data_IF_855942516673
#
_entry.id   IF_855942516673
#
_cell.length_a   1.000
_cell.length_b   1.000
_cell.length_c   1.000
_cell.angle_alpha   90.00
_cell.angle_beta   90.00
_cell.angle_gamma   90.00
#
_symmetry.space_group_name_H-M   'P 1'
#
loop_
_entity.id
_entity.type
_entity.pdbx_description
1 polymer ?
#
# COMPACT_ATOMS: atom_id res chain seq x y z
N UNK A 1 -7.31 9.41 3.97
CA UNK A 1 -8.87 8.94 3.13
C UNK A 1 -8.23 8.81 1.67
N UNK A 2 -7.24 9.33 1.40
CA UNK A 2 -7.08 9.47 -0.76
C UNK A 2 -6.58 7.99 -1.00
N UNK A 3 -5.77 7.52 -0.21
CA UNK A 3 -4.92 6.47 -0.53
C UNK A 3 -6.05 4.90 -0.63
N UNK A 4 -6.81 4.73 0.34
CA UNK A 4 -8.02 3.85 -0.28
C UNK A 4 -8.49 3.78 -1.08
N UNK A 5 -9.38 5.18 -0.51
CA UNK A 5 -10.12 5.86 -1.93
C UNK A 5 -9.90 5.54 -3.78
N UNK A 6 -8.14 5.48 -4.05
CA UNK A 6 -7.72 5.42 -5.12
C UNK A 6 -7.95 3.48 -5.30
N UNK A 7 -7.27 2.79 -4.49
CA UNK A 7 -6.98 1.43 -4.40
C UNK A 7 -8.28 0.55 -4.29
N UNK A 8 -8.85 1.00 -3.34
CA UNK A 8 -10.75 -0.08 -2.70
C UNK A 8 -12.01 0.45 -4.17
N UNK A 9 -11.92 -0.65 -4.88
CA UNK A 9 -13.51 -0.32 -5.39
C UNK A 9 -14.40 -0.12 -4.46
N UNK A 10 -15.84 0.85 -4.54
CA UNK A 10 -16.82 1.17 -4.08
C UNK A 10 -16.90 1.46 -2.72
N UNK A 11 -15.74 2.71 -2.26
CA UNK A 11 -15.77 3.08 -1.34
C UNK A 11 -16.69 3.86 -0.54
N UNK A 12 -18.18 4.48 -1.39
CA UNK A 12 -18.99 5.18 -1.33
C UNK A 12 -19.70 3.86 -0.70
N UNK A 13 -20.05 2.88 -1.26
CA UNK A 13 -21.12 1.62 -1.18
C UNK A 13 -20.58 0.60 0.07
N UNK A 14 -19.43 -0.08 0.24
CA UNK A 14 -18.74 -1.48 0.61
C UNK A 14 -18.35 -0.72 1.78
N UNK A 15 -17.93 -1.41 2.70
CA UNK A 15 -17.80 -1.55 4.27
C UNK A 15 -16.22 -1.97 4.68
N UNK A 16 -15.05 -1.22 5.19
CA UNK A 16 -13.91 -1.66 4.93
C UNK A 16 -13.23 -1.92 6.10
N UNK A 17 -12.56 -3.45 6.35
CA UNK A 17 -12.33 -3.47 7.66
C UNK A 17 -10.79 -3.66 7.49
N UNK A 18 -9.94 -2.39 7.20
CA UNK A 18 -8.69 -2.50 6.71
C UNK A 18 -7.42 -3.13 8.28
N UNK A 19 -6.74 -3.76 7.51
CA UNK A 19 -5.25 -4.27 8.70
C UNK A 19 -4.78 -3.72 8.06
N UNK A 20 -4.10 -2.69 8.91
CA UNK A 20 -2.52 -2.25 8.51
C UNK A 20 -1.38 -2.58 9.62
N UNK A 21 -0.47 -3.39 8.96
CA UNK A 21 0.60 -3.57 9.74
C UNK A 21 1.62 -3.19 9.10
N UNK A 22 2.25 -2.33 9.66
CA UNK A 22 3.74 -1.48 9.73
C UNK A 22 4.70 -1.21 10.72
N UNK A 23 6.01 -1.40 10.54
CA UNK A 23 6.97 -1.10 11.54
C UNK A 23 6.51 0.41 12.20
N UNK A 24 6.48 0.85 13.41
CA UNK A 24 6.07 2.36 14.26
C UNK A 24 4.65 2.73 13.89
N UNK A 25 3.51 2.55 14.84
CA UNK A 25 2.48 3.33 14.90
C UNK A 25 2.59 4.95 14.82
N UNK A 26 2.01 5.33 13.98
CA UNK A 26 1.93 7.24 14.05
C UNK A 26 0.58 7.22 14.20
N UNK A 27 0.22 8.19 14.93
CA UNK A 27 -1.23 8.85 15.30
C UNK A 27 -1.92 9.05 14.40
N UNK A 28 -1.61 9.28 13.01
CA UNK A 28 -1.80 9.55 11.65
C UNK A 28 -3.24 8.62 11.16
N UNK A 29 -3.13 7.55 12.16
CA UNK A 29 -4.29 6.53 11.84
C UNK A 29 -5.55 6.19 11.97
N UNK A 30 -5.08 7.10 13.50
CA UNK A 30 -6.55 7.32 14.54
C UNK A 30 -7.53 7.87 14.31
N UNK A 31 -7.41 8.91 13.10
CA UNK A 31 -8.20 9.95 12.18
C UNK A 31 -9.41 9.49 11.30
N UNK A 32 -8.50 8.15 11.00
CA UNK A 32 -9.55 7.38 9.45
C UNK A 32 -10.76 6.69 10.27
N UNK A 33 -10.81 6.75 11.22
CA UNK A 33 -12.06 6.16 11.84
C UNK A 33 -12.95 6.39 12.00
N UNK A 34 -13.17 7.61 11.53
CA UNK A 34 -14.48 8.67 11.67
C UNK A 34 -15.83 8.35 10.93
N UNK A 35 -15.55 7.73 9.56
CA UNK A 35 -16.35 7.48 8.73
C UNK A 35 -17.47 6.49 9.10
N UNK A 36 -17.78 5.28 10.17
CA UNK A 36 -18.70 4.23 10.46
C UNK A 36 -18.43 2.92 9.12
N UNK A 37 -17.77 3.47 8.21
CA UNK A 37 -18.41 2.19 6.87
C UNK A 37 -16.20 1.99 6.96
N UNK A 38 -15.35 3.00 7.07
CA UNK A 38 -14.20 2.17 7.14
C UNK A 38 -13.50 2.27 8.83
N UNK A 39 -13.39 1.08 9.00
CA UNK A 39 -12.95 0.10 10.41
C UNK A 39 -11.39 0.40 9.87
N UNK A 40 -10.46 0.96 9.80
CA UNK A 40 -8.91 1.13 10.14
C UNK A 40 -8.31 0.97 11.21
N UNK A 41 -7.47 -0.41 11.74
CA UNK A 41 -6.68 -1.04 12.69
C UNK A 41 -5.27 -0.76 12.35
N UNK A 42 -4.31 -0.62 13.20
CA UNK A 42 -2.83 -0.56 12.70
C UNK A 42 -2.11 -1.72 14.15
N UNK A 43 -1.95 -2.12 13.29
CA UNK A 43 -0.80 -3.74 13.90
C UNK A 43 0.77 -3.17 13.67
N UNK A 44 1.13 -2.57 14.66
CA UNK A 44 2.76 -2.20 15.00
C UNK A 44 3.92 -3.72 15.02
N UNK A 45 3.95 -3.76 14.09
CA UNK A 45 5.19 -4.73 13.65
C UNK A 45 5.87 -4.89 14.62
N UNK A 46 6.60 -4.13 15.39
CA UNK A 46 7.84 -3.44 16.49
C UNK A 46 7.36 -4.44 17.46
N UNK A 47 6.06 -4.75 17.86
CA UNK A 47 5.35 -5.93 18.51
C UNK A 47 5.92 -6.82 18.97
N UNK A 48 5.95 -7.71 17.64
CA UNK A 48 6.49 -8.96 16.99
C UNK A 48 5.26 -9.46 15.86
N UNK A 49 5.55 -10.49 15.66
CA UNK A 49 4.61 -11.32 14.78
C UNK A 49 3.59 -12.48 15.22
N UNK A 50 4.66 -13.12 16.10
CA UNK A 50 3.89 -14.08 17.07
C UNK A 50 2.60 -13.03 17.56
N UNK A 51 2.85 -12.41 18.20
CA UNK A 51 1.46 -11.34 18.82
C UNK A 51 0.40 -10.63 18.26
N UNK A 52 0.86 -10.40 16.77
CA UNK A 52 0.12 -9.05 15.93
C UNK A 52 -0.74 -10.15 14.96
N UNK A 53 -0.36 -11.28 15.09
CA UNK A 53 -1.13 -12.41 13.55
C UNK A 53 -2.45 -12.71 14.31
N UNK A 54 -2.55 -13.40 15.93
CA UNK A 54 -3.75 -13.53 16.21
C UNK A 54 -4.56 -12.33 16.63
N UNK A 55 -4.02 -11.00 16.62
CA UNK A 55 -5.20 -9.72 16.89
C UNK A 55 -5.51 -9.60 15.44
N UNK A 56 -4.70 -9.52 14.29
CA UNK A 56 -4.98 -9.83 13.13
C UNK A 56 -6.24 -10.47 12.53
N UNK A 57 -6.32 -11.83 12.74
CA UNK A 57 -7.11 -12.47 12.86
C UNK A 57 -8.35 -12.56 13.49
N UNK A 58 -8.39 -11.27 14.95
CA UNK A 58 -9.59 -11.35 15.61
C UNK A 58 -10.08 -10.58 15.13
N UNK A 59 -9.59 -9.67 14.66
CA UNK A 59 -10.21 -8.27 13.97
C UNK A 59 -11.09 -8.26 12.66
N UNK A 60 -10.77 -9.66 12.04
CA UNK A 60 -11.88 -10.09 10.85
C UNK A 60 -11.34 -9.04 9.67
N UNK A 61 -9.96 -8.67 9.38
CA UNK A 61 -10.27 -7.54 7.91
C UNK A 61 -11.00 -8.19 7.23
N UNK A 62 -11.32 -7.24 5.82
CA UNK A 62 -11.72 -7.80 4.50
C UNK A 62 -10.54 -7.29 3.61
N UNK A 63 -9.51 -6.13 4.26
CA UNK A 63 -8.18 -6.00 3.42
C UNK A 63 -7.47 -5.93 4.52
N UNK A 64 -6.04 -6.00 3.41
CA UNK A 64 -5.28 -6.66 4.10
C UNK A 64 -3.85 -5.78 3.69
N UNK A 65 -3.54 -4.67 4.47
CA UNK A 65 -2.12 -3.58 3.93
C UNK A 65 -0.69 -4.21 5.15
N UNK A 66 -0.02 -4.87 4.15
CA UNK A 66 1.10 -4.85 5.19
C UNK A 66 2.42 -5.09 4.18
N UNK A 67 4.06 -5.39 4.75
CA UNK A 67 5.01 -5.51 4.13
C UNK A 67 4.62 -7.37 3.88
N UNK A 68 5.76 -7.53 2.65
CA UNK A 68 5.87 -8.87 1.79
C UNK A 68 5.71 -10.06 3.17
N UNK A 69 6.92 -9.52 4.25
CA UNK A 69 6.91 -10.66 5.03
C UNK A 69 6.21 -10.96 5.85
N UNK A 70 5.32 -9.69 6.41
CA UNK A 70 4.35 -9.82 7.03
C UNK A 70 2.93 -10.74 6.59
N UNK A 71 2.96 -10.34 5.57
CA UNK A 71 2.00 -11.39 4.37
C UNK A 71 1.86 -12.77 4.13
N UNK A 72 3.27 -12.86 4.04
CA UNK A 72 3.78 -14.35 4.08
C UNK A 72 3.49 -15.05 5.21
N UNK A 73 3.81 -14.63 6.39
CA UNK A 73 3.68 -15.22 7.67
C UNK A 73 2.18 -15.15 8.22
N UNK A 74 1.21 -14.02 7.55
CA UNK A 74 -0.22 -14.56 7.35
C UNK A 74 -0.49 -15.62 6.57
N UNK A 75 0.07 -15.87 5.19
CA UNK A 75 -0.21 -16.83 4.66
C UNK A 75 0.17 -18.49 5.17
N UNK A 76 1.56 -18.37 5.94
CA UNK A 76 1.99 -19.54 6.57
C UNK A 76 1.09 -20.25 7.92
N UNK A 77 0.72 -19.26 8.08
CA UNK A 77 -0.05 -19.83 9.72
C UNK A 77 -1.44 -20.03 9.43
N UNK A 78 -2.29 -21.03 10.05
CA UNK A 78 -3.25 -21.49 9.77
C UNK A 78 -4.83 -20.76 10.64
N UNK A 79 -4.41 -19.32 10.45
CA UNK A 79 -5.62 -18.22 11.12
C UNK A 79 -6.69 -18.56 10.09
N UNK A 80 -7.97 -17.99 10.64
CA UNK A 80 -9.71 -17.87 9.67
C UNK A 80 -9.31 -16.66 9.18
N UNK A 81 -8.80 -16.37 8.03
CA UNK A 81 -8.34 -14.72 7.51
C UNK A 81 -9.21 -15.17 6.31
N UNK A 82 -10.10 -14.55 5.62
CA UNK A 82 -10.71 -14.39 4.64
C UNK A 82 -11.04 -12.75 3.75
N UNK A 83 -9.61 -12.53 3.39
CA UNK A 83 -9.48 -10.92 2.70
C UNK A 83 -9.85 -11.12 1.76
N UNK A 84 -10.72 -9.99 1.19
CA UNK A 84 -11.27 -9.67 -0.23
C UNK A 84 -10.23 -8.76 -1.02
N UNK A 85 -8.95 -7.86 -0.41
CA UNK A 85 -7.91 -7.55 -1.01
C UNK A 85 -6.90 -7.46 0.16
N UNK A 86 -5.77 -7.75 -0.61
CA UNK A 86 -4.37 -7.83 -0.14
C UNK A 86 -3.57 -6.66 -1.23
N UNK A 87 -3.17 -6.06 -0.34
CA UNK A 87 -2.02 -5.05 -0.41
C UNK A 87 -0.87 -5.09 -0.06
N UNK A 88 0.63 -5.29 -0.71
CA UNK A 88 2.00 -5.22 -0.43
C UNK A 88 2.16 -3.75 -0.61
N UNK A 89 3.12 -3.60 0.61
CA UNK A 89 4.09 -2.22 0.61
C UNK A 89 5.07 -2.45 1.35
N UNK A 90 5.51 -1.00 1.62
CA UNK A 90 7.03 -0.82 2.25
C UNK A 90 7.98 -1.72 1.52
N UNK A 91 8.12 -2.65 1.47
CA UNK A 91 9.21 -3.89 0.52
C UNK A 91 9.03 -4.01 -0.78
N UNK A 92 9.72 -4.60 -1.28
CA UNK A 92 9.66 -5.20 -2.57
C UNK A 92 9.22 -6.49 -2.40
N UNK A 93 8.18 -6.62 -3.15
CA UNK A 93 7.89 -8.28 -3.03
C UNK A 93 8.30 -9.44 -4.27
N UNK A 94 9.09 -10.25 -3.47
CA UNK A 94 9.56 -11.01 -4.15
C UNK A 94 8.48 -11.99 -5.00
N UNK A 95 8.94 -12.54 -6.26
CA UNK A 95 7.23 -13.23 -7.08
C UNK A 95 7.54 -14.50 -6.34
N UNK A 96 8.60 -15.39 -5.56
CA UNK A 96 8.14 -16.74 -5.14
C UNK A 96 6.91 -16.31 -3.62
N UNK A 97 7.76 -14.90 -2.97
CA UNK A 97 6.50 -14.92 -1.63
C UNK A 97 5.12 -14.63 -2.47
N UNK A 98 5.35 -13.78 -3.19
CA UNK A 98 3.57 -13.39 -3.99
C UNK A 98 3.02 -14.87 -4.54
N UNK A 99 3.36 -15.68 -5.02
CA UNK A 99 3.01 -16.96 -4.96
C UNK A 99 2.12 -17.71 -3.85
N UNK A 100 3.27 -17.55 -3.02
CA UNK A 100 2.94 -18.36 -1.82
C UNK A 100 1.63 -17.33 -1.04
N UNK A 101 1.30 -16.20 -1.25
CA UNK A 101 0.27 -15.21 -0.76
C UNK A 101 -0.76 -15.31 -1.56
N UNK A 102 -0.59 -15.12 -2.50
CA UNK A 102 -1.84 -15.37 -3.52
C UNK A 102 -2.78 -17.05 -3.42
N UNK A 103 -1.50 -17.74 -3.63
CA UNK A 103 -2.17 -19.17 -3.25
C UNK A 103 -2.84 -19.63 -2.19
N UNK A 104 -2.56 -18.98 -0.83
CA UNK A 104 -3.02 -18.99 0.37
C UNK A 104 -4.01 -18.21 0.66
N UNK A 105 -4.45 -16.95 -0.45
CA UNK A 105 -5.39 -16.19 0.02
C UNK A 105 -6.81 -16.36 -1.15
N UNK A 106 -5.82 -17.00 -2.07
CA UNK A 106 -6.85 -17.10 -3.29
C UNK A 106 -7.25 -15.52 -4.51
N UNK A 107 -6.11 -14.69 -4.22
CA UNK A 107 -6.60 -13.29 -4.45
C UNK A 107 -5.02 -13.19 -5.10
N UNK A 108 -4.82 -12.20 -5.92
CA UNK A 108 -3.97 -11.57 -6.70
C UNK A 108 -3.49 -10.63 -5.48
N UNK A 109 -2.13 -10.58 -5.51
CA UNK A 109 -1.96 -9.35 -4.40
C UNK A 109 -1.22 -8.08 -5.54
N UNK A 110 -1.90 -6.93 -5.20
CA UNK A 110 -1.46 -5.41 -5.18
C UNK A 110 -0.67 -4.58 -4.36
N UNK A 111 0.67 -4.22 -5.27
CA UNK A 111 1.68 -3.53 -4.62
C UNK A 111 0.92 -1.97 -4.42
N UNK A 112 1.30 -1.44 -3.66
CA UNK A 112 1.57 0.10 -3.17
C UNK A 112 2.75 0.88 -3.44
N UNK A 113 2.97 2.23 -3.60
CA UNK A 113 4.53 2.24 -3.15
C UNK A 113 4.22 3.27 -2.18
N UNK A 114 4.40 3.26 -1.20
CA UNK A 114 4.49 3.97 0.12
C UNK A 114 5.77 4.01 1.01
N UNK A 115 6.10 5.45 1.22
CA UNK A 115 6.86 5.69 2.31
C UNK A 115 6.08 6.63 3.29
N UNK A 116 7.33 6.90 4.46
CA UNK A 116 6.85 7.58 5.71
C UNK A 116 6.23 9.40 5.13
N UNK A 117 6.82 9.90 3.93
CA UNK A 117 6.93 10.64 3.40
C UNK A 117 5.00 10.71 2.42
N UNK A 118 4.50 9.77 2.35
CA UNK A 118 2.99 9.28 1.92
C UNK A 118 3.24 8.32 0.94
N UNK A 119 1.68 8.08 0.32
CA UNK A 119 1.53 7.07 -0.61
C UNK A 119 1.78 8.00 -1.84
N UNK A 120 2.40 7.28 -2.83
CA UNK A 120 2.92 7.57 -4.33
C UNK A 120 2.87 6.52 -5.42
N UNK A 121 2.12 5.55 -5.54
CA UNK A 121 1.45 4.66 -6.31
C UNK A 121 0.88 3.86 -5.96
N UNK A 122 0.10 2.78 -6.71
CA UNK A 122 -0.81 1.80 -6.54
C UNK A 122 -0.96 0.92 -7.74
N UNK A 123 -0.36 -0.35 -7.60
CA UNK A 123 -1.24 -1.49 -8.54
C UNK A 123 -2.60 -1.32 -9.12
N UNK A 124 -2.68 -1.40 -10.28
CA UNK A 124 -4.47 -1.55 -10.78
C UNK A 124 -4.23 -2.91 -10.91
N UNK A 125 -5.54 -3.41 -10.99
CA UNK A 125 -6.33 -4.56 -11.37
C UNK A 125 -5.64 -5.60 -12.30
N UNK A 126 -4.40 -4.85 -13.62
CA UNK A 126 -3.59 -5.45 -13.75
C UNK A 126 -2.30 -6.16 -13.17
N UNK A 127 -2.21 -5.86 -12.18
CA UNK A 127 -0.85 -5.94 -11.47
C UNK A 127 -0.06 -4.73 -11.81
N UNK A 128 -0.27 -3.73 -12.66
CA UNK A 128 1.10 -2.50 -12.87
C UNK A 128 0.66 -1.58 -11.95
N UNK A 129 2.20 -1.18 -11.62
CA UNK A 129 2.13 0.33 -10.73
C UNK A 129 1.89 1.43 -11.00
N UNK A 130 1.01 1.97 -10.93
CA UNK A 130 1.09 3.18 -11.15
C UNK A 130 0.96 4.60 -10.20
N UNK A 131 1.93 5.81 -10.99
CA UNK A 131 2.08 7.10 -9.68
C UNK A 131 0.65 7.76 -9.92
N UNK A 132 0.86 8.33 -8.56
CA UNK A 132 -0.19 9.32 -8.29
C UNK A 132 -0.15 10.66 -8.96
N UNK A 133 -0.02 11.00 -9.84
CA UNK A 133 -0.11 11.81 -10.45
C UNK A 133 -0.73 13.29 -10.81
N UNK A 134 -1.86 12.78 -10.45
CA UNK A 134 -3.13 13.84 -10.00
C UNK A 134 -2.77 14.60 -8.73
N UNK A 135 -1.83 14.19 -7.86
CA UNK A 135 -1.69 14.80 -6.61
C UNK A 135 -0.10 14.97 -6.12
N UNK A 136 0.69 14.17 -6.63
CA UNK A 136 2.31 14.23 -6.75
C UNK A 136 2.40 14.49 -8.33
N UNK A 137 3.77 15.56 -8.28
CA UNK A 137 4.41 15.47 -9.36
C UNK A 137 5.69 15.05 -9.14
N UNK A 138 6.12 14.29 -10.07
CA UNK A 138 7.54 13.43 -10.09
C UNK A 138 8.39 13.91 -11.79
N UNK A 139 9.61 14.19 -10.61
CA UNK A 139 10.73 14.59 -11.69
C UNK A 139 11.99 13.13 -11.43
N UNK A 140 12.59 13.00 -11.60
CA UNK A 140 13.47 11.93 -12.14
C UNK A 140 14.66 11.79 -12.64
N UNK A 141 15.74 11.46 -11.19
CA UNK A 141 17.17 11.79 -11.39
C UNK A 141 17.48 10.24 -11.49
N UNK A 142 18.18 10.51 -13.33
CA UNK A 142 18.83 8.85 -13.46
C UNK A 142 19.90 8.14 -12.69
N UNK A 143 19.85 6.92 -12.21
CA UNK A 143 20.87 6.37 -11.01
C UNK A 143 21.15 4.41 -12.34
N UNK A 144 21.75 5.09 -12.88
CA UNK A 144 22.16 3.71 -13.69
C UNK A 144 20.94 3.28 -14.71
N UNK A 145 20.51 1.61 -14.65
CA UNK A 145 19.27 1.65 -15.20
C UNK A 145 17.65 2.04 -14.50
N UNK A 146 18.45 2.51 -13.00
CA UNK A 146 17.10 3.27 -12.57
C UNK A 146 16.84 4.53 -12.00
N UNK A 147 16.06 5.12 -11.56
CA UNK A 147 15.81 6.60 -11.37
C UNK A 147 15.42 7.12 -9.95
N UNK A 148 15.74 8.07 -9.26
CA UNK A 148 15.80 8.24 -7.97
C UNK A 148 14.37 9.25 -8.30
N UNK A 149 13.16 9.03 -7.70
CA UNK A 149 12.03 10.12 -7.63
C UNK A 149 12.78 11.22 -6.83
N UNK A 150 12.35 12.71 -7.30
CA UNK A 150 11.62 13.91 -6.97
C UNK A 150 10.85 14.36 -6.60
N UNK A 151 10.14 14.23 -5.89
CA UNK A 151 8.11 14.45 -5.86
C UNK A 151 7.75 15.82 -5.14
N UNK A 152 7.00 16.42 -5.60
CA UNK A 152 6.19 17.44 -5.29
C UNK A 152 5.04 17.24 -4.95
N UNK A 153 4.36 17.51 -3.38
CA UNK A 153 3.19 16.94 -3.13
C UNK A 153 2.32 18.14 -2.62
N UNK A 154 1.00 18.09 -3.57
CA UNK A 154 0.31 19.20 -3.49
C UNK A 154 -0.66 19.32 -2.81
N UNK A 155 -0.79 17.83 -1.82
CA UNK A 155 -2.03 17.77 -1.08
C UNK A 155 -1.73 18.46 0.13
N UNK A 156 -0.15 17.74 0.89
CA UNK A 156 0.43 18.95 2.25
C UNK A 156 0.23 20.42 2.44
N UNK A 157 -0.04 20.86 3.26
CA UNK A 157 -0.21 21.76 4.31
C UNK A 157 0.49 21.94 4.82
N UNK A 158 0.80 21.13 5.97
CA UNK A 158 1.55 21.37 7.26
C UNK A 158 3.02 20.84 6.71
N UNK A 159 3.60 20.15 6.15
CA UNK A 159 5.34 20.07 5.86
C UNK A 159 4.82 20.34 4.25
N UNK A 160 5.47 21.11 3.71
CA UNK A 160 5.57 21.17 2.31
C UNK A 160 6.39 20.50 2.12
N UNK A 161 6.36 19.66 0.56
CA UNK A 161 7.29 18.92 0.10
C UNK A 161 7.26 19.62 -1.38
N UNK A 162 8.67 19.61 -1.73
CA UNK A 162 8.94 20.28 -3.08
C UNK A 162 9.98 20.03 -3.52
N UNK A 163 10.03 19.24 -4.62
CA UNK A 163 11.25 18.60 -5.53
C UNK A 163 12.17 17.84 -4.29
N UNK A 164 10.98 17.23 -3.57
CA UNK A 164 12.11 15.80 -2.50
C UNK A 164 12.62 14.98 -2.81
N UNK A 165 13.72 14.88 -2.70
CA UNK A 165 14.76 13.47 -3.34
C UNK A 165 14.04 12.54 -2.88
N UNK A 166 13.41 11.09 -2.84
CA UNK A 166 13.23 10.48 -2.24
C UNK A 166 14.28 9.26 -2.16
N UNK A 167 14.35 8.47 -1.13
CA UNK A 167 16.04 7.24 -0.88
C UNK A 167 15.53 6.24 -1.86
N UNK A 168 14.39 5.96 -2.82
CA UNK A 168 14.10 5.18 -3.81
C UNK A 168 14.73 4.93 -4.67
N UNK A 169 14.89 3.94 -5.59
CA UNK A 169 15.15 3.56 -7.06
C UNK A 169 14.02 3.09 -7.61
N UNK A 170 13.73 3.73 -8.49
CA UNK A 170 12.24 2.85 -9.60
C UNK A 170 12.58 2.39 -10.95
N UNK A 171 12.52 1.33 -11.44
CA UNK A 171 12.26 1.18 -12.75
C UNK A 171 11.88 1.92 -13.58
N UNK A 172 11.80 2.61 -14.35
CA UNK A 172 10.65 3.37 -15.57
C UNK A 172 10.24 2.33 -16.52
N UNK A 173 8.93 2.15 -16.37
CA UNK A 173 8.67 1.62 -18.12
C UNK A 173 8.79 2.72 -19.41
N UNK A 174 8.61 2.13 -20.55
CA UNK A 174 8.85 2.66 -21.41
C UNK A 174 7.81 4.19 -21.75
N UNK A 175 7.97 4.87 -22.93
CA UNK A 175 6.98 6.32 -22.18
C UNK A 175 5.87 5.98 -22.84
N UNK A 176 5.61 5.61 -23.73
CA UNK A 176 3.84 4.38 -24.10
C UNK A 176 2.90 4.55 -22.93
N UNK A 177 3.89 4.04 -21.94
CA UNK A 177 2.79 3.21 -20.77
C UNK A 177 2.14 5.09 -19.94
N UNK A 178 2.89 5.84 -19.72
CA UNK A 178 2.97 7.36 -19.01
C UNK A 178 1.43 7.93 -20.01
N UNK A 179 0.67 7.41 -21.48
CA UNK A 179 -0.25 8.04 -22.05
C UNK A 179 -1.43 7.25 -21.71
N UNK A 180 -1.41 6.29 -21.35
CA UNK A 180 -2.91 5.42 -20.19
C UNK A 180 -3.18 6.47 -18.81
N UNK A 181 -3.08 7.50 -18.68
CA UNK A 181 -3.74 8.43 -17.26
C UNK A 181 -4.34 9.51 -17.98
N UNK A 182 -5.70 9.24 -17.02
CA UNK A 182 -6.86 10.03 -16.90
C UNK A 182 -7.96 10.35 -18.50
N UNK A 183 -8.83 9.21 -17.94
CA UNK A 183 -10.03 9.41 -18.74
C UNK A 183 -10.69 8.03 -18.82
N UNK A 184 -10.78 7.45 -17.30
CA UNK A 184 -11.67 6.20 -17.11
C UNK A 184 -11.78 6.45 -15.19
#
# INVERSE_FOLDING_TARGET
GTLLAKALPDMLSARYRVALMLPRSSRLYDAANESGRLALKFFDLADGLDIQLPAVANFRPNVLVAPPHALLALAQVDLALAPQHVFSGAEVLDPADRGEIEARFGLGVREIYMATEGLFGAACTHGRLHLCEDCVAFEWEPSGDLSAPLVTDFTRRTQVMIRYRMNDLLKLSEPEMRQIRGNE
#
